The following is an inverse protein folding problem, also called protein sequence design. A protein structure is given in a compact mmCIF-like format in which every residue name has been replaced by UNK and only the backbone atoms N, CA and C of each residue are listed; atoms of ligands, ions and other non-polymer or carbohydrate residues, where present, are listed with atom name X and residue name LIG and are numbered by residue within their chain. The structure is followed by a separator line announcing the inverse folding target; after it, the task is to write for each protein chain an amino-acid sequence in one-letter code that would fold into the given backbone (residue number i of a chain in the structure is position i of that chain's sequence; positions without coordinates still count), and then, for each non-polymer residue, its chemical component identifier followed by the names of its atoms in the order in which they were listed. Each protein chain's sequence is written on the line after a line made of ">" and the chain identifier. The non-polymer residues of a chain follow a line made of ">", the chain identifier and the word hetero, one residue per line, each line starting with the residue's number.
data_IF_847933893595
#
_entry.id   IF_847933893595
#
_cell.length_a   1.000
_cell.length_b   1.000
_cell.length_c   1.000
_cell.angle_alpha   90.00
_cell.angle_beta   90.00
_cell.angle_gamma   90.00
#
_symmetry.space_group_name_H-M   'P 1'
#
loop_
_entity.id
_entity.type
_entity.pdbx_description
1 polymer ?
#
# COMPACT_ATOMS: atom_id res chain seq x y z
N UNK A 1 -17.10 -12.96 -6.75
CA UNK A 1 -16.48 -12.40 -7.89
C UNK A 1 -15.86 -10.72 -7.85
N UNK A 2 -14.52 -11.18 -7.76
CA UNK A 2 -13.57 -10.37 -7.87
C UNK A 2 -13.45 -8.98 -8.69
N UNK A 3 -13.13 -7.66 -8.81
CA UNK A 3 -12.92 -6.94 -9.59
C UNK A 3 -12.10 -5.95 -9.31
N UNK A 4 -11.48 -5.74 -10.57
CA UNK A 4 -10.30 -5.39 -10.50
C UNK A 4 -10.43 -3.70 -11.17
N UNK A 5 -9.79 -2.74 -10.41
CA UNK A 5 -9.58 -1.51 -10.67
C UNK A 5 -9.45 -0.89 -10.99
N UNK A 6 -9.86 0.34 -12.26
CA UNK A 6 -10.02 0.89 -13.23
C UNK A 6 -9.82 0.45 -14.55
N UNK A 7 -9.21 -1.15 -15.03
CA UNK A 7 -9.27 -1.26 -16.10
C UNK A 7 -10.70 -2.39 -16.30
N UNK A 8 -11.52 -2.20 -15.45
CA UNK A 8 -12.51 -3.63 -15.14
C UNK A 8 -14.00 -2.80 -15.73
N UNK A 9 -14.17 -1.50 -15.70
CA UNK A 9 -15.08 -0.81 -16.32
C UNK A 9 -15.13 -0.39 -17.39
N UNK A 10 -13.55 -0.54 -18.67
CA UNK A 10 -13.69 -0.37 -19.56
C UNK A 10 -13.86 -1.26 -20.10
N UNK A 11 -13.49 -2.41 -19.48
CA UNK A 11 -13.17 -3.93 -19.60
C UNK A 11 -14.62 -4.65 -19.70
N UNK A 12 -15.17 -4.66 -19.21
CA UNK A 12 -16.56 -4.91 -19.14
C UNK A 12 -17.42 -4.21 -20.16
N UNK A 13 -17.22 -3.35 -20.45
CA UNK A 13 -17.97 -2.58 -21.54
C UNK A 13 -17.32 -3.03 -23.03
N UNK A 14 -16.28 -3.38 -22.79
CA UNK A 14 -15.66 -4.13 -24.43
C UNK A 14 -16.08 -5.21 -23.97
N UNK A 15 -16.05 -6.60 -23.52
CA UNK A 15 -16.59 -7.59 -23.33
C UNK A 15 -17.77 -8.32 -23.93
N UNK A 16 -18.91 -6.75 -23.52
CA UNK A 16 -20.19 -7.01 -23.98
C UNK A 16 -20.22 -6.75 -25.73
N UNK A 17 -19.50 -6.07 -26.27
CA UNK A 17 -19.09 -5.04 -27.34
C UNK A 17 -18.77 -6.19 -28.67
N UNK A 18 -17.88 -6.62 -28.16
CA UNK A 18 -17.07 -7.92 -29.41
C UNK A 18 -17.08 -9.15 -29.23
N UNK A 19 -17.63 -9.97 -29.14
CA UNK A 19 -18.21 -11.43 -28.75
C UNK A 19 -16.51 -12.02 -29.22
N UNK A 20 -15.60 -11.38 -29.14
CA UNK A 20 -14.16 -11.94 -28.67
C UNK A 20 -14.29 -13.05 -27.61
N UNK A 21 -13.28 -14.39 -27.72
CA UNK A 21 -13.31 -15.08 -26.39
C UNK A 21 -12.45 -13.93 -25.03
N UNK A 22 -13.73 -14.13 -24.43
CA UNK A 22 -13.39 -13.15 -23.01
C UNK A 22 -11.72 -13.44 -22.12
N UNK A 23 -10.93 -14.40 -22.72
CA UNK A 23 -9.72 -15.14 -21.95
C UNK A 23 -8.48 -13.82 -23.28
N UNK A 24 -9.05 -13.51 -24.50
CA UNK A 24 -8.34 -13.18 -25.39
C UNK A 24 -8.26 -11.46 -25.08
N UNK A 25 -9.58 -11.28 -24.97
CA UNK A 25 -9.72 -9.18 -24.84
C UNK A 25 -8.89 -9.42 -23.15
N UNK A 26 -8.69 -10.19 -22.24
CA UNK A 26 -7.99 -10.07 -21.16
C UNK A 26 -6.60 -9.74 -21.02
N UNK A 27 -6.12 -10.89 -21.90
CA UNK A 27 -4.64 -10.78 -22.74
C UNK A 27 -4.53 -9.61 -23.06
N UNK A 28 -4.93 -8.83 -24.24
CA UNK A 28 -4.76 -7.73 -24.74
C UNK A 28 -4.58 -6.29 -24.23
N UNK A 29 -5.91 -6.01 -22.98
CA UNK A 29 -5.86 -5.05 -22.10
C UNK A 29 -4.46 -5.32 -21.32
N UNK A 30 -4.45 -6.25 -20.75
CA UNK A 30 -3.20 -6.76 -19.53
C UNK A 30 -1.87 -5.93 -20.39
N UNK A 31 -1.68 -6.69 -21.17
CA UNK A 31 -0.61 -6.10 -22.13
C UNK A 31 -0.42 -4.18 -22.54
N UNK A 32 -1.77 -3.83 -22.83
CA UNK A 32 -1.19 -2.46 -22.62
C UNK A 32 -1.48 -1.56 -21.81
N UNK A 33 -2.03 -2.34 -20.53
CA UNK A 33 -1.68 -1.75 -19.26
C UNK A 33 -0.11 -1.84 -18.89
N UNK A 34 0.29 -2.83 -19.09
CA UNK A 34 1.17 -3.78 -18.51
C UNK A 34 2.67 -2.57 -19.02
N UNK A 35 1.80 -1.95 -20.68
CA UNK A 35 2.80 -0.84 -21.26
C UNK A 35 3.17 0.24 -20.43
N UNK A 36 1.79 0.56 -19.74
CA UNK A 36 1.60 2.16 -19.53
C UNK A 36 2.61 2.11 -17.89
N UNK A 37 1.97 0.98 -16.63
CA UNK A 37 2.77 0.75 -15.88
C UNK A 37 4.03 0.70 -15.91
N UNK A 38 4.80 -0.17 -17.03
CA UNK A 38 6.12 -0.36 -17.10
C UNK A 38 6.78 1.23 -17.52
N UNK A 39 6.36 2.06 -17.71
CA UNK A 39 6.52 3.35 -18.71
C UNK A 39 6.56 4.24 -17.19
N UNK A 40 5.55 4.02 -16.48
CA UNK A 40 5.31 5.02 -15.02
C UNK A 40 6.08 4.16 -14.19
N UNK A 41 6.69 3.25 -14.14
CA UNK A 41 7.62 2.69 -13.26
C UNK A 41 9.25 3.36 -13.26
N UNK A 42 9.42 3.50 -15.13
CA UNK A 42 10.41 3.74 -15.70
C UNK A 42 11.02 4.98 -15.10
N UNK A 43 10.00 6.02 -14.82
CA UNK A 43 9.83 7.29 -15.08
C UNK A 43 10.13 7.56 -13.45
N UNK A 44 9.87 6.85 -12.60
CA UNK A 44 9.88 6.73 -11.06
C UNK A 44 11.22 6.02 -11.19
N UNK A 45 11.74 5.51 -11.45
CA UNK A 45 13.31 4.59 -11.14
C UNK A 45 14.07 5.91 -11.74
N UNK A 46 13.97 6.69 -12.91
CA UNK A 46 14.38 7.89 -13.65
C UNK A 46 15.08 8.59 -12.29
N UNK A 47 14.18 8.97 -11.59
CA UNK A 47 14.07 10.03 -10.92
C UNK A 47 14.71 9.65 -9.41
N UNK A 48 14.57 8.26 -9.25
CA UNK A 48 15.21 7.59 -7.57
C UNK A 48 17.05 7.67 -8.54
N UNK A 49 17.41 9.04 -7.68
CA UNK A 49 19.14 9.16 -7.86
C UNK A 49 19.31 8.28 -6.11
N UNK A 50 19.57 7.61 -6.18
CA UNK A 50 20.55 6.66 -4.69
C UNK A 50 21.80 7.94 -4.45
N UNK A 51 21.76 8.45 -3.70
CA UNK A 51 22.89 9.07 -3.23
C UNK A 51 23.03 8.30 -2.25
N UNK A 52 24.52 7.64 -2.99
CA UNK A 52 25.66 7.04 -1.74
C UNK A 52 26.19 7.57 -1.05
N UNK A 53 25.87 7.65 0.30
CA UNK A 53 26.61 8.10 1.08
C UNK A 53 28.04 7.44 1.34
N UNK A 54 28.74 8.82 2.00
CA UNK A 54 30.18 8.01 2.32
C UNK A 54 29.78 7.48 3.50
N UNK A 55 30.54 5.92 4.01
CA UNK A 55 30.26 5.36 5.56
C UNK A 55 30.54 6.20 6.67
N UNK A 56 31.54 6.81 6.74
CA UNK A 56 31.45 7.99 7.75
C UNK A 56 30.21 8.97 7.60
N UNK A 57 29.81 9.23 6.68
CA UNK A 57 28.44 10.06 6.91
C UNK A 57 27.25 9.46 7.10
N UNK A 58 27.31 8.29 6.94
CA UNK A 58 26.47 7.09 7.36
C UNK A 58 26.30 7.05 8.40
N UNK A 59 26.99 6.77 9.02
CA UNK A 59 27.19 6.15 10.83
C UNK A 59 27.12 7.53 11.58
N UNK A 60 27.77 8.79 10.72
CA UNK A 60 27.20 9.83 12.18
C UNK A 60 25.56 9.78 11.60
N UNK A 61 25.27 10.14 10.46
CA UNK A 61 23.54 10.33 10.61
C UNK A 61 22.74 9.23 10.95
N UNK A 62 22.98 7.84 11.25
CA UNK A 62 22.69 6.99 11.65
C UNK A 62 22.94 6.90 13.40
N UNK A 63 23.84 7.38 13.87
CA UNK A 63 23.88 7.70 15.68
C UNK A 63 22.79 9.15 15.97
N UNK A 64 23.26 10.56 15.15
CA UNK A 64 22.17 11.39 15.00
C UNK A 64 20.59 10.82 15.54
N UNK A 65 20.32 9.63 14.33
CA UNK A 65 18.63 8.94 14.05
C UNK A 65 18.83 8.78 15.52
N UNK A 66 19.14 7.79 16.22
CA UNK A 66 19.71 6.96 17.30
C UNK A 66 19.23 7.87 18.36
N UNK A 67 19.57 8.90 18.66
CA UNK A 67 19.90 10.09 19.49
C UNK A 67 18.27 10.68 19.44
N UNK A 68 18.10 11.13 18.45
CA UNK A 68 16.49 12.02 17.71
C UNK A 68 15.29 11.08 18.37
N UNK A 69 15.31 9.75 17.94
CA UNK A 69 14.81 8.49 18.37
C UNK A 69 14.21 8.94 19.66
N UNK A 70 15.47 8.38 20.54
CA UNK A 70 15.01 8.39 22.05
C UNK A 70 14.67 10.08 22.42
N UNK A 71 15.09 11.22 22.17
CA UNK A 71 14.74 12.02 22.69
C UNK A 71 13.17 12.60 22.41
N UNK A 72 12.84 12.09 21.30
CA UNK A 72 11.58 12.55 20.87
C UNK A 72 10.11 11.58 21.42
N UNK A 73 10.99 10.60 22.56
CA UNK A 73 9.89 9.07 22.27
C UNK A 73 9.18 8.37 21.00
N UNK A 74 10.07 8.49 20.49
CA UNK A 74 9.56 7.71 18.93
C UNK A 74 10.20 6.11 18.81
N UNK A 75 9.48 5.99 17.63
CA UNK A 75 10.34 4.11 17.54
C UNK A 75 10.25 4.40 16.12
N UNK A 76 10.98 3.52 15.26
CA UNK A 76 11.31 3.03 14.01
C UNK A 76 10.91 1.54 13.56
N UNK A 77 9.87 1.99 12.33
CA UNK A 77 9.18 0.89 12.25
C UNK A 77 9.90 0.55 10.39
N UNK A 78 10.67 -0.21 10.67
CA UNK A 78 10.97 -0.89 8.90
C UNK A 78 10.19 -1.65 8.03
N UNK A 79 9.72 -1.04 6.83
CA UNK A 79 9.89 -2.14 6.02
C UNK A 79 10.72 -3.09 5.31
N UNK A 80 11.05 -4.47 4.92
CA UNK A 80 11.74 -5.25 4.81
C UNK A 80 12.47 -5.38 3.37
N UNK A 81 12.25 -4.23 2.68
CA UNK A 81 12.06 -3.59 1.66
C UNK A 81 13.51 -2.37 1.71
N UNK A 82 13.53 -2.54 2.74
CA UNK A 82 14.30 -0.98 3.13
C UNK A 82 16.04 -1.56 3.14
N UNK A 83 16.91 -0.51 2.63
CA UNK A 83 18.49 -0.80 2.99
C UNK A 83 18.68 -1.35 4.18
N UNK A 84 19.84 -2.10 4.32
CA UNK A 84 20.23 -3.10 5.31
C UNK A 84 20.31 -2.46 6.58
N UNK A 85 21.18 -0.81 6.38
CA UNK A 85 21.20 -0.38 7.46
C UNK A 85 19.89 0.73 8.49
N UNK A 86 18.66 0.97 7.43
CA UNK A 86 17.62 1.21 8.38
C UNK A 86 17.04 0.24 8.50
N UNK A 87 17.31 -1.30 8.36
CA UNK A 87 16.47 -2.13 9.11
C UNK A 87 17.08 -2.00 10.26
N UNK A 88 18.68 -2.36 10.40
CA UNK A 88 19.58 -2.53 11.64
C UNK A 88 19.16 -1.63 12.56
N UNK A 89 19.14 -0.14 12.18
CA UNK A 89 18.22 1.15 12.63
C UNK A 89 17.03 0.75 13.25
N UNK A 90 16.34 0.52 12.94
CA UNK A 90 14.59 0.20 13.49
C UNK A 90 14.69 -0.99 14.63
N UNK A 91 15.62 -1.74 14.65
CA UNK A 91 15.99 -3.27 15.48
C UNK A 91 16.55 -2.58 16.76
N UNK A 92 17.70 -2.24 16.51
CA UNK A 92 18.68 -1.59 17.43
C UNK A 92 17.92 0.05 18.62
N UNK A 93 17.06 0.38 17.72
CA UNK A 93 16.05 1.41 18.75
C UNK A 93 14.92 0.96 19.35
N UNK A 94 14.86 -0.47 19.20
CA UNK A 94 13.58 -0.68 20.13
C UNK A 94 12.23 -1.02 18.87
N UNK A 95 12.50 -0.60 17.80
CA UNK A 95 11.26 -0.91 16.67
C UNK A 95 11.58 -2.43 16.06
N UNK A 96 10.90 -2.36 14.62
CA UNK A 96 10.75 -3.80 14.03
C UNK A 96 11.10 -3.50 12.59
N UNK A 97 11.43 -4.94 12.57
CA UNK A 97 11.78 -4.84 10.62
C UNK A 97 10.54 -6.01 10.07
N UNK A 98 9.43 -5.39 9.00
CA UNK A 98 8.35 -6.66 9.21
C UNK A 98 7.60 -6.38 7.70
N UNK A 99 6.35 -6.73 7.70
CA UNK A 99 5.47 -6.28 6.23
C UNK A 99 4.46 -5.10 6.63
N UNK A 100 3.87 -4.81 6.23
CA UNK A 100 3.03 -3.61 6.10
C UNK A 100 2.01 -3.75 6.93
N UNK A 101 1.59 -4.93 7.36
CA UNK A 101 0.34 -4.82 8.09
C UNK A 101 0.96 -5.01 9.53
N UNK A 102 1.99 -6.34 10.10
CA UNK A 102 2.43 -6.17 11.47
C UNK A 102 3.57 -4.48 11.79
N UNK A 103 3.86 -4.25 10.75
CA UNK A 103 4.45 -2.45 11.40
C UNK A 103 3.58 -1.32 12.00
N UNK A 104 2.25 -1.72 11.24
CA UNK A 104 1.08 -1.03 11.77
C UNK A 104 0.54 -1.78 13.04
N UNK A 105 0.39 -2.74 13.40
CA UNK A 105 0.22 -3.37 14.59
C UNK A 105 1.04 -3.27 15.55
N UNK A 106 2.36 -3.27 15.82
CA UNK A 106 3.94 -2.95 16.14
C UNK A 106 3.12 -1.33 16.76
N UNK A 107 3.28 -0.36 15.64
CA UNK A 107 2.80 0.31 16.24
C UNK A 107 1.98 0.86 17.20
N UNK A 108 0.67 0.29 16.68
CA UNK A 108 0.06 0.66 17.86
C UNK A 108 -0.21 -0.14 19.31
N UNK A 109 0.59 -0.95 19.15
CA UNK A 109 0.56 -1.29 20.70
C UNK A 109 2.09 -0.95 21.19
N UNK A 110 2.98 -0.47 20.51
CA UNK A 110 4.39 -0.01 21.32
C UNK A 110 3.71 1.38 21.99
N UNK A 111 4.46 1.61 22.96
CA UNK A 111 3.87 2.92 24.21
C UNK A 111 4.52 4.53 23.23
N UNK A 112 5.22 4.56 22.40
CA UNK A 112 5.77 5.25 21.72
C UNK A 112 4.77 6.20 21.16
N UNK A 113 4.53 7.95 21.40
CA UNK A 113 3.86 8.46 21.10
C UNK A 113 3.97 8.84 19.38
N UNK A 114 5.33 8.98 19.04
CA UNK A 114 5.57 9.07 17.72
C UNK A 114 6.24 7.76 17.41
N UNK A 115 5.67 7.56 15.89
CA UNK A 115 6.13 6.41 14.65
C UNK A 115 6.68 7.04 13.87
N UNK A 116 8.10 6.51 13.20
CA UNK A 116 8.82 6.68 12.17
C UNK A 116 8.37 5.59 11.44
N UNK A 117 7.58 5.71 10.09
CA UNK A 117 7.33 5.18 8.88
C UNK A 117 8.34 4.30 8.12
N UNK A 118 9.30 3.55 7.86
CA UNK A 118 10.11 3.36 6.96
C UNK A 118 9.83 2.67 6.00
N UNK A 119 9.10 2.97 5.00
CA UNK A 119 8.18 2.40 4.08
C UNK A 119 7.66 2.73 2.89
N UNK A 120 6.59 2.91 1.88
CA UNK A 120 5.84 3.62 0.98
C UNK A 120 4.86 4.28 1.77
N UNK A 121 4.10 5.02 1.29
CA UNK A 121 3.17 5.77 1.53
C UNK A 121 1.66 5.26 2.23
N UNK A 122 1.24 3.99 1.45
CA UNK A 122 0.46 4.01 2.15
C UNK A 122 0.65 3.21 3.57
N UNK A 123 1.91 2.50 3.92
CA UNK A 123 2.04 2.00 4.91
C UNK A 123 1.93 2.62 5.94
N UNK A 124 1.85 4.73 5.94
CA UNK A 124 1.99 5.46 7.30
C UNK A 124 0.89 6.00 7.24
N UNK A 125 0.32 5.47 6.16
CA UNK A 125 -1.09 6.31 6.45
C UNK A 125 -1.89 5.25 6.88
N UNK A 126 -2.09 3.84 6.40
CA UNK A 126 -2.15 3.13 7.60
C UNK A 126 -1.63 2.49 9.04
N UNK A 127 -0.83 2.96 9.26
CA UNK A 127 -0.23 3.14 10.57
C UNK A 127 -1.04 4.21 11.32
N UNK A 128 -1.08 5.17 10.19
CA UNK A 128 -2.06 6.75 11.16
C UNK A 128 -3.58 6.50 11.13
N UNK A 129 -4.09 5.38 11.01
CA UNK A 129 -5.71 4.74 10.80
C UNK A 129 -5.59 4.19 11.69
N UNK A 130 -4.75 3.62 12.00
CA UNK A 130 -4.58 2.24 13.46
C UNK A 130 -4.35 3.02 14.67
N UNK A 131 -3.77 4.54 14.35
CA UNK A 131 -3.17 5.29 15.68
C UNK A 131 -3.26 6.59 15.59
N UNK A 132 -4.55 7.34 15.19
CA UNK A 132 -5.20 8.58 15.30
C UNK A 132 -4.94 9.52 16.08
N UNK A 133 -4.52 9.24 17.19
CA UNK A 133 -3.84 9.93 18.21
C UNK A 133 -2.32 9.72 18.05
N UNK A 134 -1.86 8.89 17.50
CA UNK A 134 0.03 9.13 17.83
C UNK A 134 0.63 9.80 16.53
N UNK A 135 1.84 10.65 16.65
CA UNK A 135 2.11 11.40 15.14
C UNK A 135 2.79 10.58 14.50
N UNK A 136 2.71 10.34 13.12
CA UNK A 136 3.28 9.07 12.18
C UNK A 136 3.80 9.77 11.34
N UNK A 137 5.02 9.94 11.35
CA UNK A 137 6.07 10.43 10.20
C UNK A 137 6.81 9.48 9.21
N UNK A 138 6.81 10.42 7.96
CA UNK A 138 7.77 9.09 7.07
C UNK A 138 9.09 10.09 6.60
N UNK A 139 9.94 9.44 6.14
CA UNK A 139 11.17 9.84 5.29
C UNK A 139 10.95 10.89 3.85
N UNK A 140 10.19 10.10 3.32
CA UNK A 140 9.66 10.65 2.02
C UNK A 140 7.62 10.60 2.14
N UNK A 141 6.99 11.45 1.45
CA UNK A 141 5.41 11.33 0.60
C UNK A 141 5.61 10.58 -0.36
N UNK A 142 6.40 10.47 -1.13
CA UNK A 142 6.85 10.59 -2.69
C UNK A 142 6.97 8.69 -3.34
N UNK A 143 7.37 7.63 -1.89
CA UNK A 143 7.33 6.61 -2.25
C UNK A 143 6.53 6.10 -1.84
N UNK A 144 6.31 5.26 -3.16
CA UNK A 144 4.41 4.80 -3.39
C UNK A 144 4.73 3.23 -4.02
N UNK A 145 3.42 2.96 -3.61
CA UNK A 145 3.63 1.41 -4.36
C UNK A 145 2.57 1.54 -6.28
N UNK A 146 3.27 0.27 -6.88
CA UNK A 146 2.30 0.47 -8.10
C UNK A 146 0.99 0.02 -7.99
N UNK A 147 0.43 -0.77 -6.72
CA UNK A 147 -0.80 -0.93 -6.81
C UNK A 147 -1.87 0.08 -6.05
N UNK A 148 -0.83 0.96 -5.63
CA UNK A 148 -1.69 1.90 -5.13
C UNK A 148 -2.03 2.93 -6.47
N UNK A 149 -0.55 3.48 -6.78
CA UNK A 149 -0.66 3.89 -8.48
C UNK A 149 -1.71 3.53 -9.36
N UNK A 150 -2.05 2.46 -9.34
CA UNK A 150 -3.06 1.63 -10.19
C UNK A 150 -4.27 1.38 -9.66
N UNK A 151 -5.08 2.35 -8.56
CA UNK A 151 -6.01 2.18 -8.05
C UNK A 151 -6.50 4.21 -7.51
N UNK A 152 -6.58 4.89 -8.54
CA UNK A 152 -6.90 6.14 -7.97
C UNK A 152 -8.24 6.05 -7.00
N UNK A 153 -8.09 7.11 -5.97
CA UNK A 153 -9.32 7.55 -5.27
C UNK A 153 -10.60 7.89 -6.11
N UNK A 154 -10.75 8.62 -6.78
CA UNK A 154 -11.66 9.53 -7.54
C UNK A 154 -12.18 8.49 -8.51
N UNK A 155 -11.50 7.68 -9.32
CA UNK A 155 -12.14 6.72 -9.75
C UNK A 155 -12.59 5.32 -9.41
N UNK A 156 -11.83 4.58 -8.61
CA UNK A 156 -11.87 4.13 -7.78
C UNK A 156 -13.42 4.35 -6.85
N UNK A 157 -13.81 5.48 -6.44
CA UNK A 157 -15.29 6.08 -5.32
C UNK A 157 -15.99 6.46 -6.97
N UNK A 158 -15.73 6.29 -8.05
CA UNK A 158 -17.26 6.57 -9.20
C UNK A 158 -16.99 5.21 -9.32
N UNK A 159 -16.22 4.36 -9.32
CA UNK A 159 -16.98 2.76 -9.91
C UNK A 159 -17.49 2.35 -8.80
N UNK A 160 -17.15 2.23 -7.42
CA UNK A 160 -18.25 2.06 -6.25
C UNK A 160 -19.26 2.45 -6.48
N UNK A 161 -19.44 3.78 -6.73
CA UNK A 161 -21.20 4.29 -6.74
C UNK A 161 -22.36 3.74 -7.75
N UNK A 162 -21.14 3.08 -8.64
CA UNK A 162 -22.24 2.32 -9.67
C UNK A 162 -22.66 1.28 -9.34
N UNK A 163 -21.88 0.83 -8.25
CA UNK A 163 -22.43 -0.61 -7.58
C UNK A 163 -22.60 -1.09 -6.20
N UNK A 164 -23.81 -0.42 -5.77
CA UNK A 164 -23.95 0.24 -4.31
C UNK A 164 -24.29 -0.67 -3.90
N UNK A 165 -24.78 -1.85 -4.44
CA UNK A 165 -25.35 -3.66 -3.96
C UNK A 165 -24.19 -4.64 -3.78
N UNK A 166 -22.98 -3.93 -3.39
CA UNK A 166 -21.66 -4.92 -3.46
C UNK A 166 -20.84 -4.56 -2.16
N UNK A 167 -20.20 -5.05 -1.29
CA UNK A 167 -19.16 -5.13 -0.27
C UNK A 167 -18.15 -4.70 -0.85
N UNK A 168 -17.31 -3.05 -0.74
CA UNK A 168 -16.11 -3.07 -1.13
C UNK A 168 -14.82 -3.92 -0.29
N UNK A 169 -14.28 -4.37 -1.03
CA UNK A 169 -13.05 -4.95 -0.22
C UNK A 169 -11.79 -3.88 -1.17
N UNK A 170 -10.39 -3.98 0.07
CA UNK A 170 -9.41 -3.16 -0.68
C UNK A 170 -8.22 -3.98 0.14
N UNK A 171 -7.31 -4.22 -0.54
CA UNK A 171 -6.40 -4.55 -0.35
C UNK A 171 -4.95 -3.12 0.39
N UNK A 172 -4.36 -3.87 1.66
CA UNK A 172 -3.79 -2.92 2.72
C UNK A 172 -2.60 -1.72 1.71
N UNK A 173 -2.46 -2.46 0.35
CA UNK A 173 -1.68 -1.68 -0.69
C UNK A 173 -2.53 -0.45 -1.06
N UNK A 174 -3.02 0.47 -0.62
CA UNK A 174 -4.09 1.58 -1.11
C UNK A 174 -4.11 2.47 -0.83
N UNK A 175 -4.48 3.30 -0.90
CA UNK A 175 -4.07 5.36 -0.42
C UNK A 175 -5.21 5.01 0.78
N UNK A 176 -5.47 6.14 1.65
CA UNK A 176 -6.32 6.29 2.84
C UNK A 176 -7.95 6.44 2.21
N UNK A 177 -7.44 7.33 1.30
CA UNK A 177 -8.64 7.56 0.20
C UNK A 177 -9.57 6.35 -0.51
N UNK A 178 -8.67 5.74 -0.93
CA UNK A 178 -9.40 4.18 -1.17
C UNK A 178 -9.87 3.52 0.27
N UNK A 179 -9.24 3.17 1.03
CA UNK A 179 -9.61 2.55 2.04
C UNK A 179 -10.76 3.23 3.06
N UNK A 180 -11.42 4.44 2.75
CA UNK A 180 -12.24 5.50 3.54
C UNK A 180 -13.74 4.91 2.46
N UNK A 181 -13.65 4.28 1.48
CA UNK A 181 -14.76 3.94 0.87
C UNK A 181 -14.39 2.40 0.96
N UNK A 182 -13.90 1.36 1.45
CA UNK A 182 -14.01 0.29 1.99
C UNK A 182 -14.86 -0.63 3.13
N UNK A 183 -15.44 -0.94 2.87
CA UNK A 183 -15.95 -2.17 4.00
C UNK A 183 -14.87 -2.95 4.33
N UNK A 184 -13.70 -3.59 3.85
CA UNK A 184 -12.87 -4.31 4.63
C UNK A 184 -11.63 -4.04 4.13
N UNK A 185 -10.41 -4.12 5.12
CA UNK A 185 -9.10 -4.20 4.49
C UNK A 185 -8.69 -5.45 4.64
N UNK A 186 -8.09 -6.05 3.81
CA UNK A 186 -7.07 -7.38 3.46
C UNK A 186 -5.73 -7.18 3.44
N UNK A 187 -5.11 -7.91 3.79
CA UNK A 187 -3.97 -8.86 3.20
C UNK A 187 -4.13 -9.96 2.41
N UNK A 188 -2.95 -10.47 1.75
CA UNK A 188 -2.97 -11.93 1.37
C UNK A 188 -3.13 -13.04 2.32
N UNK A 189 -2.85 -12.86 3.72
CA UNK A 189 -3.23 -13.89 4.23
C UNK A 189 -4.69 -13.80 4.89
N UNK A 190 -5.39 -13.29 4.97
CA UNK A 190 -6.97 -13.10 4.87
C UNK A 190 -8.02 -12.94 4.15
N UNK A 191 -7.31 -12.68 2.98
CA UNK A 191 -8.17 -12.43 1.64
C UNK A 191 -9.25 -13.12 1.30
N UNK A 192 -8.85 -14.81 1.56
CA UNK A 192 -9.58 -15.70 0.98
C UNK A 192 -10.82 -16.41 1.83
N UNK A 193 -10.33 -15.71 3.27
CA UNK A 193 -11.14 -16.16 4.45
C UNK A 193 -12.47 -14.86 4.26
N UNK A 194 -12.23 -13.74 4.28
CA UNK A 194 -13.00 -12.65 4.11
C UNK A 194 -13.87 -12.50 2.59
N UNK A 195 -13.45 -13.16 1.67
CA UNK A 195 -14.44 -13.36 0.10
C UNK A 195 -15.23 -14.49 0.92
N UNK A 196 -14.86 -15.82 1.51
CA UNK A 196 -15.43 -17.34 1.79
C UNK A 196 -16.74 -16.25 2.54
N UNK A 197 -16.39 -15.59 3.43
CA UNK A 197 -17.10 -15.03 4.59
C UNK A 197 -18.12 -14.60 3.99
N UNK A 198 -18.22 -13.76 3.41
CA UNK A 198 -18.66 -12.51 2.43
C UNK A 198 -19.74 -13.77 1.18
N UNK A 199 -19.12 -14.21 0.71
CA UNK A 199 -20.21 -15.13 -0.21
C UNK A 199 -20.81 -16.09 0.42
N UNK A 200 -20.77 -16.43 1.76
CA UNK A 200 -21.35 -17.64 2.46
C UNK A 200 -22.56 -16.54 2.72
N UNK A 201 -22.36 -15.20 2.94
CA UNK A 201 -23.60 -14.52 3.42
C UNK A 201 -24.49 -13.65 1.93
N UNK A 202 -23.86 -14.31 0.85
CA UNK A 202 -24.77 -14.20 -0.82
C UNK A 202 -24.61 -12.92 -1.15
N UNK A 203 -22.87 -12.26 -0.64
CA UNK A 203 -22.97 -10.75 -0.56
C UNK A 203 -21.70 -11.09 -2.22
N UNK A 204 -22.02 -9.87 -2.64
CA UNK A 204 -21.50 -9.85 -4.23
C UNK A 204 -19.98 -8.58 -3.58
N UNK A 205 -18.99 -8.75 -3.99
CA UNK A 205 -17.92 -7.55 -3.83
C UNK A 205 -17.30 -7.19 -5.00
N UNK A 206 -16.72 -5.85 -4.53
CA UNK A 206 -15.70 -5.18 -5.49
C UNK A 206 -14.49 -5.30 -4.80
N UNK A 207 -13.40 -5.83 -5.81
CA UNK A 207 -11.79 -5.97 -4.80
C UNK A 207 -10.76 -5.15 -5.93
N UNK A 208 -10.07 -4.60 -5.23
CA UNK A 208 -9.25 -3.81 -5.31
C UNK A 208 -7.86 -3.60 -4.28
N UNK A 209 -6.83 -3.50 -5.10
CA UNK A 209 -6.46 -3.42 -6.23
C UNK A 209 -6.01 -4.66 -6.66
N UNK A 210 -5.62 -5.37 -8.06
CA UNK A 210 -5.15 -6.63 -8.22
C UNK A 210 -4.43 -5.95 -9.47
#
# INVERSE_FOLDING_TARGET
>A
VAYRARSAGRFCALLVQSGLNPYLAVMSIASEHLVEIRELVKDHLAHQHERKLSAEREQFLMQQIRERIEQENAVLVAHYYTQDSVQDLAEETGGIVSDSLEMARFGKDHEAQTLVVAGVKFMGETAKILTPHKRVLMPTLEATCSLDLGCPADEFAAFCDQHPDREVVVYANTSAAVKARADWVVTSSIALDVAEHLAAQGKKIIWAPD
#
